data_IF_407004790902
#
_entry.id   IF_407004790902
#
_cell.length_a   1.000
_cell.length_b   1.000
_cell.length_c   1.000
_cell.angle_alpha   90.00
_cell.angle_beta   90.00
_cell.angle_gamma   90.00
#
_symmetry.space_group_name_H-M   'P 1'
#
loop_
_entity.id
_entity.type
_entity.pdbx_description
1 polymer ?
#
# COMPACT_ATOMS: atom_id res chain seq x y z
N UNK A 1 21.08 -1.65 -18.23
CA UNK A 1 19.84 -0.96 -17.83
C UNK A 1 19.18 -0.07 -18.95
N UNK A 2 17.74 -0.31 -18.28
CA UNK A 2 16.71 0.67 -19.48
C UNK A 2 17.19 2.09 -19.38
N UNK A 3 17.40 3.07 -19.74
CA UNK A 3 17.11 4.48 -19.81
C UNK A 3 15.80 5.42 -18.48
N UNK A 4 15.74 5.94 -18.01
CA UNK A 4 15.25 6.48 -16.81
C UNK A 4 15.05 8.08 -16.95
N UNK A 5 14.16 8.51 -17.65
CA UNK A 5 13.46 10.17 -17.53
C UNK A 5 13.06 10.61 -16.43
N UNK A 6 14.22 11.71 -15.89
CA UNK A 6 13.67 12.58 -14.95
C UNK A 6 12.71 13.52 -15.41
N UNK A 7 11.22 13.68 -15.29
CA UNK A 7 10.29 14.26 -15.79
C UNK A 7 10.21 15.44 -14.84
N UNK A 8 9.81 15.58 -13.84
CA UNK A 8 9.77 16.58 -13.07
C UNK A 8 10.24 15.84 -11.61
N UNK A 9 10.90 17.56 -11.33
CA UNK A 9 11.24 17.66 -9.91
C UNK A 9 10.92 18.81 -8.88
N UNK A 10 9.78 18.59 -8.06
CA UNK A 10 9.07 19.65 -7.53
C UNK A 10 9.87 19.52 -5.66
N UNK A 11 9.40 20.77 -5.64
CA UNK A 11 9.30 21.34 -3.68
C UNK A 11 8.36 20.78 -3.41
N UNK A 12 8.32 19.87 -1.98
CA UNK A 12 7.11 19.43 -1.55
C UNK A 12 7.53 19.94 0.28
N UNK A 13 8.08 20.83 0.19
CA UNK A 13 8.54 21.20 1.50
C UNK A 13 7.74 21.55 2.30
N UNK A 14 7.02 22.32 2.38
CA UNK A 14 5.56 22.89 2.99
C UNK A 14 4.43 22.08 3.05
N UNK A 15 4.72 21.18 3.22
CA UNK A 15 3.85 19.82 3.73
C UNK A 15 4.41 19.46 5.00
N UNK A 16 5.80 19.56 5.32
CA UNK A 16 6.75 19.47 6.22
C UNK A 16 7.24 17.85 6.15
N UNK A 17 8.16 17.62 7.51
CA UNK A 17 8.48 15.97 7.30
C UNK A 17 7.88 15.31 7.51
N UNK A 18 8.23 13.98 6.87
CA UNK A 18 7.70 12.51 7.25
C UNK A 18 6.32 12.43 7.12
N UNK A 19 5.86 12.92 5.70
CA UNK A 19 5.14 12.44 5.01
C UNK A 19 4.49 11.39 4.13
N UNK A 20 3.74 10.07 4.28
CA UNK A 20 3.15 9.46 3.40
C UNK A 20 2.71 10.07 1.96
N UNK A 21 3.20 9.72 1.02
CA UNK A 21 2.27 10.06 -0.28
C UNK A 21 1.27 9.22 -0.65
N UNK A 22 -0.09 9.64 -0.96
CA UNK A 22 -1.32 9.11 -1.63
C UNK A 22 -1.03 9.77 -3.60
N UNK A 23 -1.52 9.14 -4.10
CA UNK A 23 -1.75 9.45 -5.02
C UNK A 23 -3.20 9.26 -5.93
N UNK A 24 -4.29 10.40 -6.45
CA UNK A 24 -5.16 10.05 -7.02
C UNK A 24 -5.41 11.78 -8.07
N UNK A 25 -6.02 11.05 -9.02
CA UNK A 25 -6.64 12.72 -9.76
C UNK A 25 -7.86 12.95 -9.06
N UNK A 26 -7.60 14.00 -7.90
CA UNK A 26 -7.99 14.79 -7.10
C UNK A 26 -9.33 16.05 -7.34
N UNK A 27 -8.78 16.64 -8.69
CA UNK A 27 -9.43 17.46 -9.46
C UNK A 27 -10.05 17.41 -10.84
N UNK A 28 -9.81 15.88 -11.05
CA UNK A 28 -10.71 15.37 -11.61
C UNK A 28 -10.24 15.58 -13.26
N UNK A 29 -9.44 16.18 -13.74
CA UNK A 29 -9.03 17.13 -15.09
C UNK A 29 -7.90 15.78 -15.88
N UNK A 30 -8.05 14.44 -15.50
CA UNK A 30 -7.07 13.37 -16.10
C UNK A 30 -5.30 13.31 -15.84
N UNK A 31 -5.14 13.63 -14.65
CA UNK A 31 -3.90 13.67 -14.33
C UNK A 31 -3.43 13.79 -12.98
N UNK A 32 -2.96 12.69 -12.05
CA UNK A 32 -2.99 12.60 -10.83
C UNK A 32 -2.18 13.76 -10.12
N UNK A 33 -2.81 13.79 -8.82
CA UNK A 33 -2.06 14.96 -7.83
C UNK A 33 -1.03 14.12 -7.15
N UNK A 34 -0.47 14.97 -6.22
CA UNK A 34 0.33 14.26 -4.87
C UNK A 34 -0.57 14.41 -3.70
N UNK A 35 -0.81 13.96 -2.67
CA UNK A 35 -1.54 14.53 -1.44
C UNK A 35 0.00 13.66 -0.24
N UNK A 36 0.08 14.64 0.20
CA UNK A 36 1.07 14.44 1.64
C UNK A 36 0.15 14.45 2.22
N UNK A 37 0.66 12.88 3.05
CA UNK A 37 0.07 12.69 4.54
C UNK A 37 0.89 12.84 5.62
N UNK A 38 0.86 13.74 6.75
CA UNK A 38 1.23 14.23 7.65
C UNK A 38 1.22 13.48 9.32
N UNK A 39 1.64 13.07 9.77
CA UNK A 39 1.15 12.16 10.95
C UNK A 39 1.16 13.24 12.37
N UNK A 40 0.12 13.35 13.07
CA UNK A 40 0.50 13.86 14.77
C UNK A 40 2.08 13.58 15.33
N UNK A 41 2.67 14.69 16.10
CA UNK A 41 3.80 14.19 16.93
C UNK A 41 4.22 13.39 17.87
N UNK A 42 3.20 12.20 17.99
CA UNK A 42 3.38 11.07 18.42
C UNK A 42 4.59 10.48 18.46
N UNK A 43 5.62 10.20 19.26
CA UNK A 43 7.01 9.99 18.51
C UNK A 43 7.36 8.26 19.18
N UNK A 44 6.46 7.12 19.83
CA UNK A 44 6.00 6.04 19.94
C UNK A 44 4.53 5.45 19.66
N UNK A 45 4.54 4.70 18.72
CA UNK A 45 3.36 4.32 17.77
C UNK A 45 3.42 2.76 17.73
N UNK A 46 4.11 2.04 18.96
CA UNK A 46 3.99 0.86 19.05
C UNK A 46 2.87 -0.08 19.75
N UNK A 47 1.96 0.80 20.21
CA UNK A 47 0.27 0.51 20.63
C UNK A 47 -0.65 1.33 20.22
N UNK A 48 -0.27 2.77 20.23
CA UNK A 48 -1.26 3.81 19.46
C UNK A 48 -1.08 4.18 18.56
N UNK A 49 -1.56 3.64 17.46
CA UNK A 49 -1.15 4.23 15.91
C UNK A 49 -1.18 6.23 16.16
N UNK A 50 -0.65 6.80 14.57
CA UNK A 50 -1.04 7.47 14.14
C UNK A 50 -2.58 8.07 14.32
N UNK A 51 -2.81 9.67 14.39
CA UNK A 51 -4.06 10.11 13.87
C UNK A 51 -3.08 11.49 12.31
N UNK A 52 -3.74 11.83 11.34
CA UNK A 52 -3.26 12.98 10.58
C UNK A 52 -3.66 13.91 11.21
N UNK A 53 -2.84 14.73 11.41
CA UNK A 53 -2.09 16.50 11.45
C UNK A 53 -2.27 17.30 10.56
N UNK A 54 -1.75 17.00 8.93
CA UNK A 54 -1.98 17.77 7.75
C UNK A 54 -2.21 17.24 6.90
N UNK A 55 -2.57 17.68 5.77
CA UNK A 55 -3.34 16.59 3.91
C UNK A 55 -2.37 17.86 3.32
N UNK A 56 -1.79 18.26 2.57
CA UNK A 56 -0.88 18.89 1.75
C UNK A 56 -1.83 18.65 -0.13
N UNK A 57 -2.10 18.66 -0.49
CA UNK A 57 -2.26 18.51 -2.25
C UNK A 57 -1.40 19.46 -3.17
N UNK A 58 -0.67 18.72 -4.09
CA UNK A 58 0.32 19.45 -5.09
C UNK A 58 -0.27 18.83 -6.31
N UNK A 59 -0.40 19.68 -7.28
CA UNK A 59 -0.24 19.26 -8.87
C UNK A 59 1.56 19.14 -9.17
N UNK A 60 1.31 18.50 -10.08
CA UNK A 60 2.62 17.96 -10.44
C UNK A 60 4.01 18.85 -10.75
N UNK A 61 3.58 20.41 -11.28
CA UNK A 61 4.11 21.17 -11.32
C UNK A 61 4.78 22.19 -10.39
N UNK A 62 4.14 21.35 -8.85
CA UNK A 62 5.06 21.93 -7.22
C UNK A 62 3.78 22.70 -7.00
N UNK A 63 3.01 23.19 -7.66
CA UNK A 63 1.85 24.32 -6.92
C UNK A 63 1.58 23.16 -5.92
N UNK A 64 1.17 24.14 -5.22
CA UNK A 64 0.11 23.56 -3.47
C UNK A 64 -1.03 23.89 -4.22
N UNK A 65 -2.06 23.18 -4.09
CA UNK A 65 -3.71 23.53 -4.76
C UNK A 65 -4.69 23.69 -3.27
N UNK A 66 -4.21 22.78 -2.46
CA UNK A 66 -4.91 22.98 -1.33
C UNK A 66 -4.13 22.68 0.34
N UNK A 67 -4.33 23.06 1.19
CA UNK A 67 -4.28 21.92 2.88
C UNK A 67 -5.20 22.40 3.36
N UNK A 68 -5.07 20.80 4.61
CA UNK A 68 -5.88 20.91 5.73
C UNK A 68 -5.29 20.11 6.82
N UNK A 69 -5.62 21.26 7.89
CA UNK A 69 -4.78 20.68 8.76
C UNK A 69 -3.11 22.10 8.81
N UNK A 70 -2.38 21.86 9.67
CA UNK A 70 -1.23 22.57 9.97
C UNK A 70 0.46 21.60 10.29
N UNK A 71 1.19 21.73 9.23
CA UNK A 71 2.35 20.83 9.56
C UNK A 71 2.88 20.78 10.19
N UNK A 72 3.87 20.17 11.04
CA UNK A 72 4.43 20.03 12.22
C UNK A 72 5.32 19.53 11.79
N UNK A 73 7.00 20.19 12.08
CA UNK A 73 8.49 19.84 12.40
C UNK A 73 8.67 18.74 13.23
N UNK A 74 8.02 18.72 13.75
CA UNK A 74 7.72 17.20 14.94
C UNK A 74 7.25 16.44 14.99
N UNK A 75 6.59 16.28 13.52
CA UNK A 75 6.08 14.59 13.03
C UNK A 75 6.31 13.53 13.58
N UNK A 76 5.46 12.72 13.68
CA UNK A 76 6.38 11.31 14.40
C UNK A 76 6.76 10.60 12.87
N UNK A 77 7.30 9.63 13.42
CA UNK A 77 8.08 9.13 12.43
C UNK A 77 7.33 7.48 11.81
N UNK A 78 7.61 7.10 10.54
CA UNK A 78 6.33 6.10 10.17
C UNK A 78 6.68 5.04 11.01
N UNK A 79 6.22 4.44 11.85
CA UNK A 79 6.00 3.19 12.85
C UNK A 79 4.72 2.69 12.77
N UNK A 80 3.57 3.25 12.35
CA UNK A 80 2.65 2.81 12.35
C UNK A 80 1.97 2.97 10.47
N UNK A 81 0.78 2.76 10.30
CA UNK A 81 0.54 3.43 8.88
C UNK A 81 -0.21 4.57 9.56
N UNK A 82 -0.61 5.63 8.27
CA UNK A 82 -1.22 6.59 8.29
C UNK A 82 -2.89 6.55 7.80
N UNK A 83 -4.08 6.85 9.17
CA UNK A 83 -5.44 6.59 8.59
C UNK A 83 -5.89 7.68 7.44
N UNK A 84 -5.22 7.43 6.20
CA UNK A 84 -5.97 8.47 5.01
C UNK A 84 -5.57 7.32 3.97
N UNK A 85 -6.56 8.28 3.00
CA UNK A 85 -7.22 6.99 1.64
C UNK A 85 -7.59 7.81 0.49
N UNK A 86 -7.26 7.96 -0.83
CA UNK A 86 -8.12 8.50 -1.76
C UNK A 86 -9.22 7.61 -2.42
N UNK A 87 -10.55 8.23 -2.75
CA UNK A 87 -11.58 7.09 -3.72
C UNK A 87 -12.71 7.66 -2.92
N UNK A 88 -13.51 7.20 -4.53
CA UNK A 88 -14.24 7.68 -4.33
C UNK A 88 -15.87 6.99 -3.50
N UNK A 89 -16.28 7.55 -2.35
CA UNK A 89 -16.67 6.90 -1.15
C UNK A 89 -18.48 6.88 -1.47
N UNK A 90 -18.72 8.44 -2.34
CA UNK A 90 -20.25 8.54 -2.34
C UNK A 90 -20.51 8.31 -3.73
N UNK A 91 -19.97 7.69 -4.56
CA UNK A 91 -20.14 7.60 -6.09
C UNK A 91 -20.85 8.37 -6.63
N UNK A 92 -20.24 9.60 -6.39
CA UNK A 92 -20.42 10.62 -7.58
C UNK A 92 -19.56 10.88 -8.95
N UNK A 93 -18.54 9.84 -8.69
CA UNK A 93 -17.52 10.03 -9.88
C UNK A 93 -16.24 11.00 -9.44
N UNK A 94 -16.06 11.63 -8.32
CA UNK A 94 -14.92 12.71 -7.97
C UNK A 94 -14.53 11.93 -6.73
N UNK A 95 -13.38 12.63 -6.49
CA UNK A 95 -12.74 11.71 -5.76
C UNK A 95 -12.65 12.32 -4.31
N UNK A 96 -12.80 11.66 -3.16
CA UNK A 96 -12.78 12.19 -1.49
C UNK A 96 -11.57 11.64 -1.13
N UNK A 97 -10.79 12.61 0.15
CA UNK A 97 -9.76 12.25 0.62
C UNK A 97 -10.48 11.43 1.87
N UNK A 98 -10.32 10.52 2.38
CA UNK A 98 -10.97 9.66 3.60
C UNK A 98 -9.67 9.99 4.71
N UNK A 99 -9.88 10.10 5.65
CA UNK A 99 -8.60 10.76 7.44
C UNK A 99 -9.27 10.63 8.74
N UNK A 100 -8.66 10.04 9.37
CA UNK A 100 -8.65 10.20 10.92
C UNK A 100 -8.02 11.25 11.32
N UNK A 101 -8.55 12.59 11.96
CA UNK A 101 -8.08 13.91 11.99
C UNK A 101 -8.76 14.04 13.62
N UNK A 102 -8.08 14.54 14.30
CA UNK A 102 -8.83 15.46 15.40
C UNK A 102 -9.97 14.81 16.00
N UNK A 103 -9.82 12.96 16.32
CA UNK A 103 -10.58 12.42 16.50
C UNK A 103 -11.73 12.32 15.71
N UNK A 104 -11.91 12.30 15.05
CA UNK A 104 -12.91 12.48 13.80
C UNK A 104 -12.56 11.65 12.63
N UNK A 105 -13.72 10.72 12.58
CA UNK A 105 -13.13 9.92 10.32
C UNK A 105 -13.78 11.25 9.51
N UNK A 106 -12.73 11.92 8.56
CA UNK A 106 -13.30 12.99 8.38
C UNK A 106 -13.34 12.63 6.58
N UNK A 107 -14.06 12.72 5.55
CA UNK A 107 -14.31 12.84 4.13
C UNK A 107 -14.77 14.01 3.64
N UNK A 108 -13.43 14.48 3.05
CA UNK A 108 -12.87 15.52 2.20
C UNK A 108 -12.95 15.97 0.83
N UNK A 109 -13.85 16.68 0.39
CA UNK A 109 -13.73 17.04 -1.21
C UNK A 109 -12.09 16.82 -1.43
N UNK A 110 -12.04 16.15 -2.86
CA UNK A 110 -10.09 16.29 -3.53
C UNK A 110 -10.29 16.84 -3.81
N UNK A 111 -10.39 17.98 -4.79
CA UNK A 111 -10.57 19.08 -4.94
C UNK A 111 -10.00 20.60 -4.25
N UNK A 112 -10.69 20.23 -3.22
CA UNK A 112 -10.42 21.87 -2.49
C UNK A 112 -10.33 21.36 -1.47
N UNK A 113 -9.98 19.83 -0.35
CA UNK A 113 -9.45 19.78 0.80
C UNK A 113 -10.51 20.40 1.97
N UNK A 114 -12.02 20.25 1.48
CA UNK A 114 -13.32 20.82 2.07
C UNK A 114 -14.10 19.76 3.24
N UNK A 115 -14.00 19.89 4.20
CA UNK A 115 -14.51 18.47 4.86
C UNK A 115 -16.71 18.15 4.30
N UNK A 116 -16.53 17.41 3.43
CA UNK A 116 -18.30 16.96 2.98
C UNK A 116 -19.00 16.38 4.02
N UNK A 117 -17.92 15.67 4.78
CA UNK A 117 -18.90 14.89 6.13
C UNK A 117 -17.76 14.71 7.37
N UNK A 118 -18.21 14.33 8.31
CA UNK A 118 -17.10 13.85 9.32
C UNK A 118 -18.07 12.98 10.33
N UNK A 119 -17.62 11.93 11.48
CA UNK A 119 -18.42 11.15 12.02
C UNK A 119 -17.23 11.10 13.24
N UNK A 120 -17.81 10.49 14.64
CA UNK A 120 -17.39 9.91 15.63
C UNK A 120 -16.78 8.73 15.13
N UNK A 121 -15.42 8.26 15.83
CA UNK A 121 -14.86 7.14 15.96
C UNK A 121 -15.68 6.43 16.34
N UNK A 122 -15.59 5.31 16.16
CA UNK A 122 -16.29 4.09 16.98
C UNK A 122 -15.51 3.99 18.50
N UNK A 123 -13.99 3.81 18.05
CA UNK A 123 -13.52 4.18 19.69
C UNK A 123 -12.14 4.81 19.20
N UNK A 124 -11.33 5.42 20.58
CA UNK A 124 -10.01 6.60 20.34
C UNK A 124 -9.38 6.02 19.30
N UNK A 125 -9.24 4.70 19.57
CA UNK A 125 -8.18 3.71 18.84
C UNK A 125 -8.15 3.55 17.42
N UNK A 126 -9.46 3.46 16.62
CA UNK A 126 -9.92 3.33 15.63
C UNK A 126 -9.19 4.10 14.35
N UNK A 127 -7.89 4.19 14.50
CA UNK A 127 -6.93 5.41 13.52
C UNK A 127 -5.79 4.56 12.98
N UNK A 128 -5.47 3.58 13.18
CA UNK A 128 -4.13 2.80 12.68
C UNK A 128 -4.27 3.16 10.79
N UNK A 129 -5.57 2.78 10.63
CA UNK A 129 -5.78 2.53 8.96
C UNK A 129 -6.92 2.95 8.77
N UNK A 130 -7.33 2.94 7.34
CA UNK A 130 -8.95 3.03 6.55
C UNK A 130 -8.97 1.92 5.74
N UNK A 131 -9.88 1.16 5.47
CA UNK A 131 -9.52 0.17 3.96
C UNK A 131 -11.46 0.76 3.88
N UNK A 132 -11.61 0.76 2.77
CA UNK A 132 -13.00 0.70 1.52
C UNK A 132 -12.96 -0.96 1.26
N UNK A 133 -14.60 -1.10 1.61
CA UNK A 133 -14.90 -2.39 1.67
C UNK A 133 -16.30 -2.19 0.81
N UNK A 134 -16.67 -3.73 -0.04
CA UNK A 134 -17.90 -3.47 0.18
C UNK A 134 -18.79 -4.65 0.72
N UNK A 135 -19.14 -4.38 1.75
CA UNK A 135 -19.80 -5.23 3.13
C UNK A 135 -21.14 -5.12 2.88
N UNK A 136 -22.25 -4.06 2.71
CA UNK A 136 -23.46 -3.90 2.37
C UNK A 136 -24.05 -4.53 1.04
N UNK A 137 -23.02 -4.81 -0.24
CA UNK A 137 -23.60 -5.24 -1.25
C UNK A 137 -23.96 -3.97 -2.48
N UNK A 138 -23.18 -3.06 -2.32
CA UNK A 138 -23.61 -1.67 -3.10
C UNK A 138 -22.85 -1.95 -4.57
N UNK A 139 -23.02 -1.45 -5.68
CA UNK A 139 -22.70 -1.54 -6.92
C UNK A 139 -20.78 -0.77 -6.52
N UNK A 140 -20.77 -0.12 -6.00
CA UNK A 140 -19.80 0.81 -5.50
C UNK A 140 -19.08 0.28 -4.32
N UNK A 141 -17.92 -0.04 -3.58
CA UNK A 141 -17.69 0.10 -2.22
C UNK A 141 -18.00 1.20 -1.44
N UNK A 142 -18.80 0.92 -0.55
CA UNK A 142 -18.54 2.70 0.44
C UNK A 142 -18.90 2.29 1.48
N UNK A 143 -18.36 1.11 2.55
CA UNK A 143 -18.38 0.85 3.47
C UNK A 143 -16.96 0.60 3.79
N UNK A 144 -16.60 1.31 5.46
CA UNK A 144 -15.26 1.18 5.62
C UNK A 144 -15.17 0.65 7.05
N UNK A 145 -13.64 0.10 6.64
CA UNK A 145 -12.92 -0.73 7.86
C UNK A 145 -12.43 0.06 8.53
N UNK A 146 -12.39 0.33 9.82
CA UNK A 146 -11.20 1.06 10.81
C UNK A 146 -10.76 -0.01 11.57
N UNK A 147 -9.68 0.44 12.46
CA UNK A 147 -8.65 -0.76 13.81
C UNK A 147 -7.52 -0.06 14.32
N UNK A 148 -7.79 -0.41 15.43
CA UNK A 148 -6.82 -0.32 16.23
C UNK A 148 -5.22 -1.20 16.08
N UNK A 149 -4.42 -0.58 16.77
CA UNK A 149 -3.14 -1.72 16.35
C UNK A 149 -3.16 -3.25 16.01
N UNK A 150 -3.47 -3.70 16.97
CA UNK A 150 -3.28 -5.44 16.61
C UNK A 150 -4.73 -6.27 17.13
N UNK A 151 -5.75 -5.63 17.99
CA UNK A 151 -6.55 -6.31 18.58
C UNK A 151 -8.30 -6.07 17.99
N UNK A 152 -8.30 -5.17 17.03
CA UNK A 152 -9.88 -4.85 16.97
C UNK A 152 -9.79 -4.16 15.63
N UNK A 153 -10.87 -4.29 15.03
CA UNK A 153 -11.99 -3.59 13.71
C UNK A 153 -12.85 -3.53 13.82
N UNK A 154 -13.20 -2.39 12.93
CA UNK A 154 -14.92 -1.93 13.37
C UNK A 154 -15.42 -1.81 11.64
N UNK A 155 -16.38 -2.50 11.38
CA UNK A 155 -16.96 -2.14 10.22
C UNK A 155 -17.70 -0.74 10.16
N UNK A 156 -18.04 0.16 9.04
CA UNK A 156 -18.68 1.17 9.27
C UNK A 156 -19.14 1.25 8.05
N UNK A 157 -20.59 1.22 7.75
CA UNK A 157 -21.13 2.11 6.75
C UNK A 157 -20.85 3.59 5.92
N UNK A 158 -21.25 3.81 5.21
CA UNK A 158 -21.13 5.11 4.71
C UNK A 158 -21.47 6.33 5.28
N UNK A 159 -22.65 5.87 6.61
CA UNK A 159 -23.06 7.10 7.17
C UNK A 159 -21.86 7.19 8.92
N UNK A 160 -21.28 6.17 8.78
CA UNK A 160 -20.07 6.23 10.19
C UNK A 160 -21.22 5.14 10.75
N UNK A 161 -21.60 4.28 10.81
CA UNK A 161 -23.03 3.72 11.56
C UNK A 161 -21.86 2.09 11.89
N UNK A 162 -21.83 1.51 12.98
CA UNK A 162 -20.83 0.67 12.86
C UNK A 162 -21.94 -0.81 12.91
N UNK A 163 -21.48 -1.68 11.88
CA UNK A 163 -22.21 -2.29 11.20
C UNK A 163 -21.56 -3.81 12.21
N UNK A 164 -20.54 -3.85 12.48
CA UNK A 164 -19.68 -5.26 13.15
C UNK A 164 -18.58 -4.44 13.73
N UNK A 165 -18.10 -5.23 14.26
CA UNK A 165 -17.11 -5.28 15.54
C UNK A 165 -16.39 -7.11 15.81
N UNK A 166 -14.93 -6.89 15.28
CA UNK A 166 -13.97 -8.36 15.30
C UNK A 166 -13.01 -8.05 16.36
N UNK A 167 -12.52 -9.09 17.17
CA UNK A 167 -11.45 -8.95 17.88
C UNK A 167 -10.87 -10.06 17.77
N UNK A 168 -9.21 -9.80 17.03
CA UNK A 168 -8.86 -10.83 16.64
C UNK A 168 -7.14 -10.20 16.21
N UNK A 169 -6.16 -10.90 15.78
CA UNK A 169 -4.90 -10.59 15.51
C UNK A 169 -4.91 -9.87 14.30
N UNK A 170 -5.44 -8.68 13.73
CA UNK A 170 -5.86 -7.66 12.41
C UNK A 170 -4.28 -7.20 12.04
N UNK A 171 -3.69 -7.71 12.18
CA UNK A 171 -2.50 -7.31 11.78
C UNK A 171 -1.78 -5.71 11.32
N UNK A 172 -1.36 -5.64 9.98
CA UNK A 172 -0.61 -4.57 9.82
C UNK A 172 -1.68 -3.33 9.09
N UNK A 173 -2.36 -4.63 7.67
CA UNK A 173 -3.36 -4.00 7.01
C UNK A 173 -4.11 -5.27 6.57
N UNK A 174 -5.65 -5.69 7.25
CA UNK A 174 -6.29 -6.24 6.84
C UNK A 174 -6.60 -5.74 5.13
N UNK A 175 -6.97 -6.77 4.01
CA UNK A 175 -7.30 -7.19 2.94
C UNK A 175 -8.76 -7.29 2.95
N UNK A 176 -9.63 -6.80 2.13
CA UNK A 176 -10.59 -6.94 1.25
C UNK A 176 -10.87 -7.65 -0.04
N UNK A 177 -11.36 -8.45 -0.34
CA UNK A 177 -11.59 -9.18 -1.50
C UNK A 177 -12.94 -10.53 -2.14
N UNK A 178 -13.64 -9.36 -2.95
CA UNK A 178 -15.05 -10.92 -2.57
C UNK A 178 -14.35 -12.34 -3.44
N UNK A 179 -14.11 -13.17 -2.32
CA UNK A 179 -13.67 -14.43 -2.67
C UNK A 179 -14.52 -15.49 -3.39
N UNK A 180 -15.58 -15.31 -3.34
CA UNK A 180 -16.56 -16.31 -3.74
C UNK A 180 -17.57 -15.55 -4.72
N UNK A 181 -17.66 -14.38 -5.28
CA UNK A 181 -18.13 -14.04 -6.35
C UNK A 181 -19.56 -13.82 -5.80
N UNK A 182 -19.86 -12.98 -4.61
CA UNK A 182 -21.27 -12.98 -4.27
C UNK A 182 -21.79 -11.50 -4.74
N UNK A 183 -20.72 -10.93 -4.83
CA UNK A 183 -20.84 -9.45 -4.69
C UNK A 183 -20.43 -8.57 -3.55
N UNK A 184 -20.31 -9.08 -2.25
CA UNK A 184 -19.67 -8.62 -1.20
C UNK A 184 -18.39 -9.08 -0.95
N UNK A 185 -17.85 -8.17 -0.10
CA UNK A 185 -15.83 -8.52 -0.16
C UNK A 185 -16.29 -9.53 1.59
N UNK A 186 -15.24 -10.25 1.23
CA UNK A 186 -14.79 -10.75 2.40
C UNK A 186 -13.66 -9.79 3.11
N UNK A 187 -13.15 -10.54 4.57
CA UNK A 187 -11.67 -9.58 5.05
C UNK A 187 -11.08 -10.50 5.71
N UNK A 188 -10.21 -10.68 4.94
CA UNK A 188 -8.53 -11.25 5.78
C UNK A 188 -8.00 -10.04 6.53
N UNK A 189 -8.60 -10.53 7.80
CA UNK A 189 -8.40 -9.48 9.22
C UNK A 189 -7.15 -10.42 10.00
N UNK A 190 -5.55 -10.05 9.75
CA UNK A 190 -4.52 -10.42 9.53
C UNK A 190 -4.87 -12.41 8.88
N UNK A 191 -4.93 -12.94 10.29
CA UNK A 191 -4.52 -14.32 10.35
C UNK A 191 -6.23 -15.03 10.18
N UNK A 192 -7.39 -14.27 10.76
CA UNK A 192 -8.67 -14.10 10.58
C UNK A 192 -9.29 -14.01 9.26
N UNK A 193 -10.26 -15.33 8.13
CA UNK A 193 -10.95 -14.50 7.04
C UNK A 193 -11.97 -14.97 7.46
N UNK A 194 -12.94 -13.46 7.75
CA UNK A 194 -14.21 -13.21 7.82
C UNK A 194 -15.13 -13.11 7.05
N UNK A 195 -16.33 -13.28 6.71
CA UNK A 195 -17.73 -12.84 5.91
C UNK A 195 -18.11 -11.49 5.92
N UNK A 196 -18.80 -11.46 5.03
CA UNK A 196 -19.23 -9.73 4.66
C UNK A 196 -20.04 -9.03 5.89
N UNK A 197 -20.66 -9.96 7.38
CA UNK A 197 -21.44 -9.38 8.20
C UNK A 197 -19.86 -9.78 9.77
N UNK A 198 -18.52 -10.04 8.76
CA UNK A 198 -17.69 -10.35 9.99
C UNK A 198 -18.08 -11.38 10.78
N UNK A 199 -18.56 -12.57 10.46
CA UNK A 199 -18.61 -13.92 11.49
C UNK A 199 -16.88 -14.36 10.78
N UNK A 200 -16.57 -14.86 11.80
CA UNK A 200 -15.46 -16.03 11.17
C UNK A 200 -15.74 -17.12 10.07
N UNK A 201 -15.06 -17.08 9.32
CA UNK A 201 -15.31 -18.34 8.42
C UNK A 201 -14.27 -19.83 8.75
N UNK A 202 -12.41 -19.25 8.43
CA UNK A 202 -11.60 -19.83 8.82
C UNK A 202 -10.21 -19.11 9.02
N UNK A 203 -9.26 -19.80 10.07
CA UNK A 203 -8.20 -18.80 10.36
C UNK A 203 -6.78 -19.43 9.68
N UNK A 204 -6.09 -19.03 9.86
CA UNK A 204 -4.36 -19.60 9.46
C UNK A 204 -3.93 -20.48 10.41
N UNK A 205 -3.18 -21.26 10.20
CA UNK A 205 -2.88 -22.07 11.45
C UNK A 205 -1.14 -22.21 11.14
N UNK A 206 -0.89 -21.99 13.07
CA UNK A 206 0.88 -22.15 13.13
C UNK A 206 1.36 -21.07 12.31
N UNK A 207 0.83 -19.76 12.63
CA UNK A 207 1.52 -18.59 12.78
C UNK A 207 1.49 -18.00 14.02
N UNK A 208 3.07 -17.49 14.33
CA UNK A 208 2.91 -16.44 15.28
C UNK A 208 2.90 -15.20 14.98
N UNK A 209 3.32 -14.25 15.62
CA UNK A 209 2.99 -12.90 15.72
C UNK A 209 2.12 -12.30 14.83
N UNK A 210 1.98 -11.28 14.39
CA UNK A 210 0.98 -10.87 13.19
C UNK A 210 1.04 -11.40 11.95
N UNK A 211 0.37 -10.77 10.95
CA UNK A 211 0.03 -11.05 9.49
C UNK A 211 0.98 -9.50 9.15
N UNK A 212 1.66 -8.90 8.64
CA UNK A 212 2.89 -7.95 8.21
C UNK A 212 1.97 -7.55 6.77
N UNK A 213 1.99 -8.65 5.81
CA UNK A 213 1.12 -8.22 4.26
C UNK A 213 0.25 -9.22 3.76
N UNK A 214 -0.61 -8.62 3.35
CA UNK A 214 -1.97 -9.68 2.43
C UNK A 214 -1.79 -9.80 1.34
N UNK A 215 -1.62 -10.55 0.69
CA UNK A 215 -2.19 -10.54 -1.06
C UNK A 215 -2.82 -11.36 -1.44
N UNK A 216 -3.73 -11.09 -2.57
CA UNK A 216 -4.60 -12.17 -2.92
C UNK A 216 -4.24 -12.13 -4.28
N UNK A 217 -4.58 -13.12 -4.90
CA UNK A 217 -4.60 -13.26 -6.43
C UNK A 217 -4.61 -14.82 -7.05
N UNK A 218 -4.89 -14.85 -8.40
CA UNK A 218 -4.54 -16.37 -8.71
C UNK A 218 -3.33 -16.44 -9.58
N UNK A 219 -2.95 -17.26 -8.05
CA UNK A 219 -1.06 -17.37 -8.11
C UNK A 219 -1.04 -18.40 -8.88
N UNK A 220 -1.94 -19.62 -8.62
CA UNK A 220 -1.69 -21.03 -9.29
C UNK A 220 -1.85 -21.22 -10.34
N UNK A 221 -2.94 -20.29 -11.00
CA UNK A 221 -3.53 -20.21 -12.83
C UNK A 221 -4.60 -21.08 -12.90
N UNK A 222 -5.40 -21.71 -11.71
CA UNK A 222 -6.56 -22.06 -12.05
C UNK A 222 -8.12 -21.70 -12.09
N UNK A 223 -7.76 -20.02 -11.87
CA UNK A 223 -9.02 -19.24 -12.47
C UNK A 223 -9.56 -18.84 -11.02
N UNK A 224 -9.04 -19.45 -9.88
CA UNK A 224 -9.59 -19.19 -8.22
C UNK A 224 -8.72 -18.29 -7.51
N UNK A 225 -9.16 -17.43 -6.86
CA UNK A 225 -7.90 -16.73 -5.88
C UNK A 225 -7.16 -17.44 -5.27
N UNK A 226 -6.14 -17.30 -4.87
CA UNK A 226 -5.44 -17.23 -3.42
C UNK A 226 -5.12 -16.00 -2.82
N UNK A 227 -4.85 -16.95 -1.30
CA UNK A 227 -4.29 -15.83 0.02
C UNK A 227 -3.62 -16.17 0.20
N UNK A 228 -1.95 -15.19 -0.07
CA UNK A 228 -0.38 -15.31 0.15
C UNK A 228 -0.07 -14.36 1.38
N UNK A 229 -0.05 -15.08 2.82
CA UNK A 229 0.32 -14.25 3.77
C UNK A 229 1.90 -13.79 4.16
N UNK A 230 2.47 -12.74 4.29
CA UNK A 230 3.39 -12.89 5.11
C UNK A 230 3.48 -11.95 6.94
N UNK A 231 4.41 -12.56 7.28
CA UNK A 231 4.79 -12.75 8.66
C UNK A 231 5.67 -13.20 9.01
N UNK A 232 5.71 -13.95 10.24
CA UNK A 232 6.61 -14.74 10.59
C UNK A 232 7.18 -16.16 9.48
N UNK A 233 6.44 -16.66 8.57
CA UNK A 233 6.57 -17.17 7.25
C UNK A 233 5.83 -16.58 5.89
N UNK A 234 5.82 -16.96 4.83
CA UNK A 234 4.77 -16.76 3.60
C UNK A 234 4.40 -18.19 3.67
N UNK A 235 2.60 -18.27 3.60
CA UNK A 235 2.42 -19.22 3.72
C UNK A 235 1.10 -18.72 2.26
N UNK A 236 0.45 -19.72 1.34
CA UNK A 236 -0.57 -19.35 0.67
C UNK A 236 -1.76 -20.52 1.07
N UNK A 237 -2.84 -19.74 0.71
CA UNK A 237 -4.24 -20.26 1.11
C UNK A 237 -4.90 -20.53 0.11
N UNK A 238 -5.75 -21.30 0.16
CA UNK A 238 -7.30 -21.14 -0.94
C UNK A 238 -8.11 -20.16 -0.43
N UNK A 239 -8.93 -19.73 -1.04
CA UNK A 239 -10.29 -19.18 -0.56
C UNK A 239 -11.41 -20.10 0.71
N UNK A 240 -10.75 -21.48 0.50
CA UNK A 240 -11.61 -21.92 2.02
C UNK A 240 -10.94 -22.36 2.76
N UNK A 241 -9.63 -21.86 3.05
CA UNK A 241 -8.77 -22.32 4.36
C UNK A 241 -7.97 -23.50 3.93
N UNK A 242 -7.87 -24.21 3.09
CA UNK A 242 -6.86 -25.25 2.73
C UNK A 242 -5.03 -24.55 2.79
N UNK A 243 -4.24 -24.71 3.39
CA UNK A 243 -2.97 -24.42 2.91
C UNK A 243 -2.20 -25.14 2.19
N UNK A 244 -1.91 -24.39 0.97
CA UNK A 244 -1.33 -25.31 -0.62
C UNK A 244 -0.13 -25.03 -0.15
N UNK A 245 0.99 -24.54 0.26
CA UNK A 245 2.14 -24.58 0.70
C UNK A 245 2.50 -23.46 1.99
N UNK A 246 3.75 -23.27 2.29
CA UNK A 246 4.33 -22.67 3.50
C UNK A 246 6.20 -22.22 3.38
N UNK A 247 6.55 -21.29 2.87
CA UNK A 247 7.66 -21.37 2.89
C UNK A 247 8.64 -20.77 4.23
N UNK A 248 9.35 -21.27 4.48
CA UNK A 248 10.05 -21.16 5.72
C UNK A 248 11.72 -21.31 5.84
N UNK A 249 11.86 -20.32 4.30
CA UNK A 249 13.41 -19.79 4.13
C UNK A 249 13.32 -18.79 4.73
N UNK A 250 12.46 -17.43 5.13
CA UNK A 250 12.51 -16.46 5.29
C UNK A 250 12.44 -16.84 7.27
N UNK A 251 13.40 -15.78 7.78
CA UNK A 251 13.19 -15.15 9.37
C UNK A 251 11.99 -14.23 9.36
N UNK A 252 12.10 -13.58 8.88
CA UNK A 252 10.38 -12.56 9.25
C UNK A 252 10.44 -12.26 7.26
N UNK A 253 9.08 -12.69 7.14
CA UNK A 253 8.52 -11.75 5.61
C UNK A 253 7.51 -10.95 5.79
N UNK A 254 8.37 -9.44 5.97
CA UNK A 254 7.30 -8.46 6.22
C UNK A 254 6.73 -7.93 4.75
N UNK A 255 7.30 -7.89 4.39
CA UNK A 255 6.96 -7.58 2.53
C UNK A 255 7.07 -8.35 1.57
N UNK A 256 5.82 -8.65 0.74
CA UNK A 256 5.75 -9.67 -0.31
C UNK A 256 5.02 -9.07 -1.54
N UNK A 257 5.01 -9.19 -2.76
CA UNK A 257 4.48 -8.75 -3.55
C UNK A 257 3.86 -10.11 -4.91
N UNK A 258 2.84 -9.74 -5.25
CA UNK A 258 2.63 -10.72 -6.10
C UNK A 258 2.71 -9.92 -7.67
N UNK A 259 3.54 -10.99 -8.98
CA UNK A 259 4.07 -10.53 -10.26
C UNK A 259 3.72 -11.51 -10.47
N UNK A 260 3.51 -11.06 -12.20
CA UNK A 260 4.66 -11.92 -13.64
C UNK A 260 6.31 -11.40 -14.11
N UNK A 261 7.00 -11.71 -12.75
CA UNK A 261 8.01 -11.80 -12.65
C UNK A 261 8.48 -12.13 -13.57
N UNK A 262 8.43 -13.34 -13.68
CA UNK A 262 9.17 -14.75 -14.72
C UNK A 262 8.24 -15.14 -15.52
N UNK A 263 8.24 -14.38 -16.83
CA UNK A 263 7.09 -14.65 -17.95
C UNK A 263 7.38 -16.42 -18.81
N UNK A 264 8.51 -17.04 -18.38
CA UNK A 264 9.06 -18.38 -18.78
C UNK A 264 8.50 -18.99 -17.52
N UNK A 265 8.10 -19.12 -16.53
CA UNK A 265 7.18 -19.64 -15.83
C UNK A 265 5.74 -20.01 -15.64
N UNK A 266 4.81 -21.34 -15.23
CA UNK A 266 3.76 -20.69 -14.95
C UNK A 266 3.11 -20.09 -13.60
N UNK A 267 2.05 -19.77 -13.29
CA UNK A 267 1.52 -18.89 -12.19
C UNK A 267 2.24 -17.41 -11.84
N UNK A 268 1.48 -16.89 -10.47
CA UNK A 268 2.48 -15.86 -10.14
C UNK A 268 3.54 -16.09 -9.76
N UNK A 269 5.00 -15.21 -9.75
CA UNK A 269 5.77 -15.27 -8.11
C UNK A 269 5.65 -14.79 -7.46
N UNK A 270 6.12 -14.79 -6.06
CA UNK A 270 5.76 -14.39 -5.02
C UNK A 270 7.46 -13.81 -4.48
N UNK A 271 7.78 -12.16 -4.90
CA UNK A 271 8.51 -11.27 -4.36
C UNK A 271 8.43 -10.92 -3.11
N UNK A 272 9.32 -11.32 -2.08
CA UNK A 272 9.28 -10.87 -0.75
C UNK A 272 10.86 -10.13 -0.20
N UNK A 273 10.51 -9.89 1.11
CA UNK A 273 11.27 -9.45 1.74
C UNK A 273 11.90 -9.97 2.96
N UNK A 274 13.02 -10.66 3.45
CA UNK A 274 13.31 -11.59 4.28
C UNK A 274 14.12 -10.69 5.47
N UNK A 275 13.84 -10.24 6.85
CA UNK A 275 14.64 -9.49 7.68
C UNK A 275 15.57 -10.24 8.45
N UNK A 276 16.77 -10.55 7.98
CA UNK A 276 17.51 -11.55 8.46
C UNK A 276 17.86 -10.99 9.61
N UNK A 277 18.57 -9.97 9.92
CA UNK A 277 19.12 -9.40 11.49
C UNK A 277 17.96 -7.91 11.67
N UNK A 278 17.79 -8.13 12.74
CA UNK A 278 16.40 -7.40 13.54
C UNK A 278 17.39 -6.58 14.30
N UNK A 279 17.61 -4.35 13.76
CA UNK A 279 17.91 -3.71 14.57
C UNK A 279 17.59 -3.50 15.97
N UNK A 280 16.31 -3.66 16.08
CA UNK A 280 15.71 -3.47 17.50
C UNK A 280 15.06 -4.50 18.14
N UNK A 281 16.06 -5.90 18.00
CA UNK A 281 16.34 -7.10 19.05
C UNK A 281 16.64 -6.42 20.44
N UNK A 282 17.60 -5.42 20.42
CA UNK A 282 18.01 -4.84 21.51
C UNK A 282 19.86 -5.39 21.79
N UNK A 283 20.18 -6.16 20.67
CA UNK A 283 21.30 -6.53 20.27
C UNK A 283 22.59 -6.20 19.81
N UNK A 284 21.93 -4.51 19.26
CA UNK A 284 22.59 -3.43 18.83
C UNK A 284 23.62 -3.90 17.46
N UNK A 285 22.48 -4.70 16.89
CA UNK A 285 23.33 -5.37 15.14
C UNK A 285 22.84 -4.27 14.23
N UNK A 286 23.71 -4.35 13.23
CA UNK A 286 23.35 -3.33 11.89
C UNK A 286 22.06 -4.80 11.29
N UNK A 287 20.84 -3.82 10.25
CA UNK A 287 20.27 -4.47 9.94
C UNK A 287 20.25 -4.68 9.22
N UNK A 288 19.90 -6.02 8.60
CA UNK A 288 19.99 -6.89 7.44
C UNK A 288 18.92 -7.56 6.65
N UNK A 289 18.85 -6.95 5.96
CA UNK A 289 17.55 -7.72 4.86
C UNK A 289 17.65 -8.60 3.65
N UNK A 290 17.09 -8.85 2.96
CA UNK A 290 17.26 -9.42 1.62
C UNK A 290 15.81 -10.10 0.81
N UNK A 291 15.80 -9.28 -0.45
CA UNK A 291 14.79 -10.20 -1.04
C UNK A 291 14.86 -11.53 -2.09
N UNK A 292 13.70 -12.02 -1.91
CA UNK A 292 13.47 -13.53 -2.45
C UNK A 292 12.66 -13.07 -2.99
N UNK A 293 12.59 -14.48 -3.96
CA UNK A 293 11.56 -14.88 -5.13
C UNK A 293 11.11 -16.11 -5.02
N UNK A 294 9.59 -16.68 -4.76
CA UNK A 294 9.30 -18.16 -4.52
C UNK A 294 8.32 -18.34 -6.31
N UNK A 295 8.49 -19.58 -6.67
CA UNK A 295 7.26 -19.68 -7.57
C UNK A 295 5.61 -19.87 -6.98
N UNK A 296 4.83 -20.44 -8.26
CA UNK A 296 3.97 -20.38 -7.57
C UNK A 296 3.22 -21.51 -6.29
N UNK A 297 4.28 -22.53 -6.26
CA UNK A 297 4.26 -23.34 -5.64
C UNK A 297 4.66 -23.47 -4.04
N UNK A 298 5.53 -21.75 -3.85
CA UNK A 298 6.23 -21.71 -2.69
C UNK A 298 7.65 -22.36 -2.69
N UNK A 299 8.06 -22.39 -3.89
CA UNK A 299 9.32 -22.77 -4.15
C UNK A 299 10.89 -21.54 -4.31
N UNK A 300 11.96 -21.28 -3.61
CA UNK A 300 12.86 -20.33 -3.50
C UNK A 300 13.32 -20.33 -4.43
N UNK A 301 12.92 -19.51 -5.54
CA UNK A 301 13.88 -19.40 -7.49
C UNK A 301 15.26 -18.91 -7.28
N UNK A 302 15.59 -17.80 -6.31
CA UNK A 302 16.31 -17.33 -5.60
C UNK A 302 16.39 -16.60 -4.28
N UNK A 303 17.37 -16.30 -3.38
CA UNK A 303 17.17 -15.46 -1.98
C UNK A 303 19.06 -14.65 -2.48
N UNK A 304 18.65 -13.15 -1.95
CA UNK A 304 19.50 -12.13 -2.28
C UNK A 304 20.62 -12.59 -1.69
N UNK A 305 21.76 -12.31 -1.67
CA UNK A 305 23.22 -12.39 -0.93
C UNK A 305 23.58 -11.32 -0.82
N UNK A 306 22.57 -10.58 0.13
CA UNK A 306 22.72 -9.33 0.40
C UNK A 306 23.75 -9.25 1.42
N UNK A 307 24.84 -7.77 0.91
CA UNK A 307 26.21 -7.06 0.91
C UNK A 307 26.28 -6.33 2.20
N UNK A 308 25.17 -5.02 1.82
CA UNK A 308 25.37 -4.07 2.56
C UNK A 308 24.02 -3.92 3.54
N UNK A 309 24.39 -3.25 4.66
CA UNK A 309 23.25 -3.09 5.64
C UNK A 309 21.88 -2.54 5.07
N UNK A 310 20.22 -2.79 5.70
CA UNK A 310 19.57 -3.02 4.90
C UNK A 310 18.53 -3.23 5.91
N UNK A 311 17.39 -2.35 6.80
CA UNK A 311 16.39 -2.89 7.66
C UNK A 311 14.81 -3.41 7.04
N UNK A 312 14.92 -2.29 6.10
CA UNK A 312 13.45 -2.41 6.23
C UNK A 312 12.95 -1.92 4.18
N UNK A 313 13.41 -2.79 3.48
CA UNK A 313 13.56 -2.81 2.24
C UNK A 313 12.22 -2.93 1.77
N UNK A 314 11.19 -2.21 1.04
CA UNK A 314 9.82 -2.15 0.69
C UNK A 314 9.66 -2.72 -0.86
N UNK A 315 9.29 -4.01 -1.43
CA UNK A 315 9.18 -4.37 -2.43
C UNK A 315 7.57 -4.57 -2.70
N UNK A 316 7.16 -4.10 -3.82
CA UNK A 316 5.97 -4.16 -4.56
C UNK A 316 6.38 -4.34 -5.85
N UNK A 317 4.95 -4.64 -6.41
CA UNK A 317 4.83 -5.32 -8.38
C UNK A 317 4.87 -3.78 -8.85
N UNK A 318 5.66 -3.42 -9.86
CA UNK A 318 5.74 -2.19 -10.05
C UNK A 318 4.95 -2.39 -12.43
N UNK A 319 3.98 -2.92 -12.58
CA UNK A 319 3.71 -2.97 -14.15
C UNK A 319 3.63 -2.08 -14.85
N UNK A 320 3.91 -2.39 -16.01
CA UNK A 320 2.90 -1.40 -17.25
C UNK A 320 4.91 -0.37 -17.34
N UNK A 321 5.84 -0.24 -16.52
CA UNK A 321 6.96 0.24 -16.52
C UNK A 321 7.52 0.76 -18.06
N UNK A 322 6.88 -0.02 -19.48
CA UNK A 322 7.03 0.16 -20.71
C UNK A 322 5.74 -0.39 -21.31
N UNK A 323 5.08 -0.12 -22.30
CA UNK A 323 4.09 -0.90 -22.98
C UNK A 323 3.91 -2.54 -23.10
N UNK A 324 5.81 -3.00 -23.44
CA UNK A 324 5.83 -4.26 -23.74
C UNK A 324 6.60 -5.25 -22.34
N UNK A 325 7.08 -4.76 -20.95
CA UNK A 325 7.64 -4.92 -20.08
C UNK A 325 6.69 -5.83 -19.09
N UNK A 326 7.27 -6.83 -18.75
CA UNK A 326 6.79 -7.80 -17.71
C UNK A 326 6.73 -6.88 -16.73
N UNK A 327 6.21 -7.63 -15.34
CA UNK A 327 6.22 -6.55 -14.09
C UNK A 327 7.63 -7.07 -13.53
N UNK A 328 8.08 -5.46 -12.48
CA UNK A 328 8.82 -5.80 -11.81
C UNK A 328 9.01 -5.61 -10.70
N UNK A 329 10.07 -6.10 -9.89
CA UNK A 329 10.16 -6.13 -8.49
C UNK A 329 10.86 -4.09 -8.03
N UNK A 330 9.48 -3.76 -7.48
CA UNK A 330 10.04 -2.12 -7.09
C UNK A 330 10.86 -2.70 -6.07
N UNK A 331 11.69 -1.95 -5.85
CA UNK A 331 12.12 -1.85 -4.44
C UNK A 331 12.94 -0.90 -3.80
N UNK A 332 12.49 -0.46 -2.59
CA UNK A 332 13.04 0.82 -2.31
C UNK A 332 13.11 1.06 -0.59
N UNK A 333 13.83 2.03 0.14
CA UNK A 333 14.50 1.95 1.56
C UNK A 333 15.37 0.83 1.60
N UNK A 334 16.25 0.38 0.80
CA UNK A 334 17.06 -0.65 0.65
C UNK A 334 17.99 -0.38 2.04
N UNK A 335 18.54 0.49 2.00
CA UNK A 335 19.76 1.20 3.21
C UNK A 335 20.91 0.90 2.83
N UNK A 336 21.74 1.42 3.43
CA UNK A 336 23.26 1.15 2.75
C UNK A 336 23.89 1.41 1.53
N UNK A 337 23.39 2.60 1.44
CA UNK A 337 23.92 3.44 -0.07
C UNK A 337 22.59 2.96 -1.27
N UNK A 338 21.91 1.68 -1.24
CA UNK A 338 21.55 0.86 -2.23
C UNK A 338 20.15 2.02 -2.42
N UNK A 339 20.05 2.25 -4.24
CA UNK A 339 19.39 3.16 -4.58
C UNK A 339 17.81 2.39 -4.73
N UNK A 340 16.57 3.04 -4.80
CA UNK A 340 15.13 2.37 -5.30
C UNK A 340 15.47 2.16 -6.38
N UNK A 341 14.97 0.88 -7.09
CA UNK A 341 15.60 0.35 -8.05
C UNK A 341 14.35 -0.82 -8.57
N UNK A 342 14.03 -0.55 -9.92
CA UNK A 342 13.11 -1.75 -10.43
C UNK A 342 14.32 -3.07 -10.58
N UNK A 343 13.98 -4.73 -10.68
CA UNK A 343 14.32 -5.58 -10.60
C UNK A 343 13.82 -6.45 -11.43
N UNK A 344 14.48 -7.50 -12.81
CA UNK A 344 13.38 -8.53 -13.09
C UNK A 344 13.31 -9.33 -12.34
N UNK A 345 12.97 -10.53 -12.28
CA UNK A 345 12.61 -11.69 -12.00
C UNK A 345 13.90 -13.05 -11.89
N UNK A 346 14.68 -12.45 -12.62
CA UNK A 346 16.22 -12.92 -11.91
C UNK A 346 17.09 -12.04 -11.35
N UNK A 347 16.50 -11.38 -10.56
CA UNK A 347 17.36 -9.99 -9.61
C UNK A 347 18.36 -9.30 -10.65
N UNK A 348 18.40 -8.65 -11.96
CA UNK A 348 19.51 -7.76 -12.44
C UNK A 348 18.35 -6.95 -12.37
N UNK A 349 19.20 -5.63 -11.95
CA UNK A 349 18.47 -4.19 -12.04
C UNK A 349 18.46 -3.58 -13.53
N UNK A 350 17.13 -3.36 -13.43
CA UNK A 350 16.55 -2.89 -14.89
C UNK A 350 16.23 -1.21 -15.08
N UNK A 351 16.20 -0.38 -13.70
CA UNK A 351 16.29 0.54 -13.66
C UNK A 351 16.74 0.86 -12.64
N UNK A 352 17.40 2.11 -12.37
CA UNK A 352 17.85 2.57 -11.03
C UNK A 352 17.82 4.33 -10.88
N UNK A 353 16.72 4.64 -9.39
CA UNK A 353 16.46 5.62 -9.45
C UNK A 353 17.48 6.63 -8.99
N UNK A 354 17.82 7.98 -9.14
CA UNK A 354 18.85 8.39 -8.23
C UNK A 354 18.77 8.78 -7.41
N UNK A 355 17.41 9.48 -6.84
CA UNK A 355 17.04 9.99 -5.35
C UNK A 355 16.83 8.90 -4.62
N UNK A 356 16.82 8.66 -3.58
CA UNK A 356 16.67 7.81 -2.38
C UNK A 356 15.90 8.55 -1.71
N UNK A 357 14.67 7.59 -1.17
CA UNK A 357 13.62 8.52 -0.58
C UNK A 357 12.42 7.12 -0.26
N UNK A 358 11.31 7.46 -0.02
CA UNK A 358 10.21 6.84 -0.79
C UNK A 358 9.18 6.42 -1.81
N UNK A 359 8.91 5.45 -2.39
CA UNK A 359 8.72 5.60 -3.66
C UNK A 359 6.62 5.50 -3.17
N UNK A 360 6.35 6.27 -4.44
CA UNK A 360 5.01 5.39 -5.17
C UNK A 360 4.92 5.38 -6.62
N UNK A 361 3.78 5.02 -6.99
CA UNK A 361 4.11 4.67 -8.96
C UNK A 361 2.47 4.20 -8.94
N UNK A 362 2.02 4.86 -10.26
CA UNK A 362 1.03 4.80 -11.03
C UNK A 362 0.73 5.06 -12.50
N UNK A 363 -0.11 5.08 -13.14
CA UNK A 363 -0.35 6.24 -14.31
C UNK A 363 -0.78 7.44 -14.05
N UNK A 364 0.40 8.15 -13.54
CA UNK A 364 -0.19 9.49 -13.35
C UNK A 364 -0.47 10.74 -14.43
N UNK A 365 0.11 10.50 -15.50
CA UNK A 365 -0.08 11.39 -16.22
C UNK A 365 -1.27 10.77 -17.48
N UNK A 366 -2.13 9.85 -16.84
CA UNK A 366 -3.34 8.83 -17.44
C UNK A 366 -2.75 8.59 -18.96
N UNK A 367 -1.54 7.72 -18.93
CA UNK A 367 -0.91 7.05 -19.73
C UNK A 367 -1.35 5.28 -18.97
N UNK A 368 -1.07 5.12 -20.52
CA UNK A 368 -0.87 3.22 -20.30
C UNK A 368 0.17 2.66 -19.40
N UNK A 369 1.41 3.35 -19.51
CA UNK A 369 2.38 3.35 -18.77
C UNK A 369 2.62 3.83 -17.61
N UNK A 370 3.11 3.43 -16.24
CA UNK A 370 3.66 3.73 -14.77
C UNK A 370 4.49 4.54 -14.96
N UNK A 371 4.72 5.55 -13.71
CA UNK A 371 5.27 6.53 -13.69
C UNK A 371 5.81 6.21 -12.22
N UNK A 372 7.01 6.44 -11.53
CA UNK A 372 7.60 6.47 -10.45
C UNK A 372 7.74 7.94 -9.90
N UNK A 373 7.40 8.07 -8.49
CA UNK A 373 7.52 9.38 -8.16
C UNK A 373 8.62 8.62 -6.53
N UNK A 374 10.13 9.29 -6.55
CA UNK A 374 10.37 8.98 -5.52
C UNK A 374 10.65 10.42 -4.79
N UNK A 375 10.59 10.00 -3.06
CA UNK A 375 10.22 11.42 -2.46
C UNK A 375 11.12 11.33 -1.08
N UNK A 376 11.47 12.61 -0.81
CA UNK A 376 11.78 12.72 0.06
C UNK A 376 10.88 13.57 1.28
N UNK A 377 11.60 14.23 2.56
CA UNK A 377 10.79 15.74 3.07
C UNK A 377 10.53 16.71 2.44
N UNK A 378 11.58 16.80 1.56
CA UNK A 378 11.59 18.67 0.67
C UNK A 378 11.46 18.06 -0.87
N UNK A 379 11.56 17.18 -1.58
CA UNK A 379 11.84 16.85 -2.78
C UNK A 379 10.75 15.97 -3.44
N UNK A 380 10.08 15.49 -4.36
CA UNK A 380 9.75 14.71 -4.96
C UNK A 380 9.69 14.47 -6.81
N UNK A 381 10.77 13.20 -6.71
CA UNK A 381 11.27 13.56 -8.32
C UNK A 381 10.29 12.35 -8.86
N UNK A 382 9.68 12.94 -10.59
CA UNK A 382 9.18 11.80 -11.17
C UNK A 382 10.05 11.39 -12.25
N UNK A 383 9.91 9.85 -12.43
CA UNK A 383 10.64 9.01 -13.53
C UNK A 383 9.31 8.40 -14.25
N UNK A 384 9.84 8.15 -15.23
CA UNK A 384 9.27 7.33 -16.34
C UNK A 384 10.29 6.25 -17.66
N UNK A 385 10.17 5.54 -18.27
CA UNK A 385 10.79 4.76 -18.77
C UNK A 385 10.63 5.35 -20.80
N UNK A 386 10.23 6.84 -20.86
CA UNK A 386 10.22 7.23 -21.92
C UNK A 386 10.06 8.62 -21.44
N UNK A 387 10.49 10.10 -22.73
CA UNK A 387 9.95 11.35 -22.64
C UNK A 387 8.58 11.58 -22.42
N UNK A 388 8.10 12.50 -21.33
CA UNK A 388 6.99 13.13 -20.92
C UNK A 388 7.31 14.49 -20.95
N UNK A 389 6.47 15.04 -21.74
CA UNK A 389 6.27 16.64 -21.24
C UNK A 389 5.40 17.37 -20.22
N UNK A 390 5.29 17.11 -19.35
CA UNK A 390 4.74 18.21 -17.97
C UNK A 390 4.15 18.96 -18.56
N UNK A 391 4.05 19.75 -18.85
CA UNK A 391 4.04 20.78 -19.51
C UNK A 391 2.51 20.87 -20.29
N UNK A 392 2.00 19.81 -21.42
CA UNK A 392 1.02 19.27 -21.53
C UNK A 392 0.13 19.32 -21.12
N UNK A 393 -1.25 19.49 -21.47
CA UNK A 393 -2.30 19.85 -21.04
C UNK A 393 -3.06 18.36 -20.19
N UNK A 394 -3.67 18.34 -19.20
CA UNK A 394 -3.78 16.91 -18.77
C UNK A 394 -5.31 16.43 -20.03
N UNK A 395 -5.90 14.97 -20.17
CA UNK A 395 -6.67 15.41 -20.75
C UNK A 395 -8.35 15.36 -20.69
N UNK A 396 -8.80 16.45 -19.39
CA UNK A 396 -9.97 16.57 -19.47
C UNK A 396 -10.66 15.32 -18.66
N UNK A 397 -10.07 14.14 -18.70
CA UNK A 397 -11.30 13.02 -18.39
C UNK A 397 -10.92 12.62 -17.33
N UNK A 398 -11.28 12.65 -15.91
CA UNK A 398 -11.11 11.73 -14.88
C UNK A 398 -10.35 10.48 -14.79
N UNK A 399 -9.28 10.10 -14.39
CA UNK A 399 -9.02 8.83 -14.03
C UNK A 399 -9.64 8.29 -13.23
N UNK A 400 -9.65 6.93 -13.30
CA UNK A 400 -10.06 6.11 -11.91
C UNK A 400 -9.09 5.98 -11.15
N UNK A 401 -9.23 5.42 -9.83
CA UNK A 401 -8.36 4.89 -9.07
C UNK A 401 -8.45 3.89 -8.43
N UNK A 402 -7.48 3.19 -9.16
CA UNK A 402 -7.66 1.50 -8.94
C UNK A 402 -7.55 1.13 -7.50
N UNK A 403 -7.21 0.18 -6.99
CA UNK A 403 -7.71 -0.67 -5.78
C UNK A 403 -6.76 -0.20 -5.37
N UNK A 404 -5.47 -0.57 -5.18
CA UNK A 404 -3.89 -0.19 -5.05
C UNK A 404 -3.68 1.30 -4.81
N UNK A 405 -4.01 2.18 -5.69
CA UNK A 405 -4.04 3.45 -4.78
C UNK A 405 -5.11 3.84 -3.92
N UNK A 406 -6.28 3.37 -3.78
CA UNK A 406 -6.93 3.57 -2.55
C UNK A 406 -6.78 2.46 -1.79
N UNK A 407 -5.75 2.01 -1.73
CA UNK A 407 -5.58 0.65 -0.33
C UNK A 407 -4.02 1.12 -0.17
N UNK A 408 -3.73 2.36 0.15
CA UNK A 408 -2.24 2.41 0.10
C UNK A 408 -1.62 2.20 1.52
N UNK A 409 -1.06 1.46 1.62
CA UNK A 409 -0.01 1.34 3.54
C UNK A 409 1.22 1.40 3.13
N UNK A 410 1.82 1.62 4.18
CA UNK A 410 3.45 1.29 4.25
C UNK A 410 4.13 -0.01 4.41
N UNK A 411 3.42 -0.84 4.78
CA UNK A 411 3.19 -2.31 4.78
C UNK A 411 2.16 -3.11 3.42
N UNK A 412 2.72 -2.85 2.17
CA UNK A 412 2.13 -3.78 1.00
C UNK A 412 1.72 -4.53 0.95
N UNK A 413 0.39 -4.83 1.25
CA UNK A 413 -0.66 -5.28 0.93
C UNK A 413 -1.11 -4.99 -0.83
N UNK A 414 -1.76 -6.07 -1.43
CA UNK A 414 -2.40 -5.88 -2.52
C UNK A 414 -3.32 -7.10 -3.36
N UNK A 415 -3.58 -6.92 -4.26
CA UNK A 415 -4.34 -8.17 -5.07
C UNK A 415 -3.87 -8.24 -6.68
N UNK A 416 -3.45 -9.22 -6.86
CA UNK A 416 -3.10 -9.08 -9.02
C UNK A 416 -4.10 -9.77 -9.64
N UNK A 417 -4.45 -8.91 -11.03
CA UNK A 417 -5.32 -9.50 -11.68
C UNK A 417 -6.49 -9.00 -11.46
N UNK A 418 -7.49 -7.96 -10.44
CA UNK A 418 -8.24 -7.37 -10.59
C UNK A 418 -8.83 -6.82 -11.70
N UNK A 419 -9.92 -6.85 -12.19
CA UNK A 419 -9.63 -6.05 -13.32
C UNK A 419 -11.19 -5.11 -13.29
#
# INVERSE_FOLDING_TARGET
>A
MKEVYEIAKVDISAAGPRCKMLLGDLNGDGRMEMLLVQPDDRQDVRYIPHQVQCLTAYDLSGRQLWQHGTPSETAGSPGSDYPAQIYDIDGDGALEVLCVMDGRLQMLDGATGRVKSSFLLPDPHAHDCIIVANLSGGAHASDLLLKDRYERMWALNRDGEVLWTHKGNVGHYPWVYDLDGDGYDEVMAGYDLLDHTGRLRWSCRNLDDHADCIWVGDVNGDGEPELVIGGSVTVMYDRNGSELWRYEGSVESQHIALGKFRTDLPGLQIAGLDRITREDDGKGLKGKDALFLLDEQGRELWKEARSTSGWLTIAETLSRWSADAPDYILAYRRGGGVHPSLYDGFMNVVAEFPLDGYVVHGPIFGLETEQVIVYTDAVAAIYASSPIDPAAPPSGTPLPQPKRLSHSTLYPGGEYGAR
#
